data_IF_309659240641
#
_entry.id   IF_309659240641
#
_cell.length_a   1.000
_cell.length_b   1.000
_cell.length_c   1.000
_cell.angle_alpha   90.00
_cell.angle_beta   90.00
_cell.angle_gamma   90.00
#
_symmetry.space_group_name_H-M   'P 1'
#
loop_
_entity.id
_entity.type
_entity.pdbx_description
1 polymer ?
#
# COMPACT_ATOMS: atom_id res chain seq x y z
N UNK A 1 -8.54 2.43 -3.41
CA UNK A 1 -7.05 1.61 -3.53
C UNK A 1 -6.56 2.93 -5.05
N UNK A 2 -5.18 3.16 -5.24
CA UNK A 2 -4.70 4.06 -6.50
C UNK A 2 -3.54 3.15 -6.72
N UNK A 3 -3.47 3.29 -8.36
CA UNK A 3 -3.53 2.18 -9.03
C UNK A 3 -3.69 0.91 -9.26
N UNK A 4 -3.67 0.14 -10.69
CA UNK A 4 -4.61 -1.14 -10.86
C UNK A 4 -3.38 -2.24 -11.54
N UNK A 5 -2.38 -1.86 -11.14
CA UNK A 5 -0.82 -2.75 -12.05
C UNK A 5 -1.08 -3.93 -11.59
N UNK A 6 0.18 -4.71 -12.10
CA UNK A 6 0.35 -5.82 -11.90
C UNK A 6 0.34 -6.52 -9.70
N UNK A 7 1.04 -5.91 -9.26
CA UNK A 7 1.25 -5.72 -8.03
C UNK A 7 -0.40 -5.57 -7.01
N UNK A 8 -1.01 -4.50 -7.97
CA UNK A 8 -2.28 -4.12 -7.75
C UNK A 8 -3.60 -5.49 -7.33
N UNK A 9 -3.18 -5.44 -8.62
CA UNK A 9 -4.52 -7.38 -8.87
C UNK A 9 -3.55 -8.38 -8.74
N UNK A 10 -2.42 -8.89 -8.01
CA UNK A 10 -1.87 -9.45 -6.87
C UNK A 10 -2.52 -9.19 -5.22
N UNK A 11 -2.49 -8.07 -5.08
CA UNK A 11 -3.38 -8.03 -3.69
C UNK A 11 -4.77 -7.95 -3.94
N UNK A 12 -5.77 -7.30 -4.74
CA UNK A 12 -7.35 -7.70 -4.80
C UNK A 12 -7.40 -9.10 -4.87
N UNK A 13 -6.62 -10.16 -5.37
CA UNK A 13 -6.74 -11.41 -5.38
C UNK A 13 -7.04 -12.16 -3.91
N UNK A 14 -6.08 -11.33 -3.12
CA UNK A 14 -5.82 -11.91 -1.51
C UNK A 14 -7.07 -10.85 -0.69
N UNK A 15 -7.36 -10.13 -1.04
CA UNK A 15 -8.29 -9.13 -0.62
C UNK A 15 -9.41 -9.66 -0.86
N UNK A 16 -9.96 -10.04 -1.96
CA UNK A 16 -11.27 -10.80 -2.35
C UNK A 16 -12.08 -11.94 -1.46
N UNK A 17 -10.43 -12.52 -1.04
CA UNK A 17 -10.32 -14.18 0.13
C UNK A 17 -10.76 -13.25 1.61
N UNK A 18 -10.98 -11.73 1.91
CA UNK A 18 -11.05 -11.29 3.60
C UNK A 18 -12.05 -10.43 3.59
N UNK A 19 -13.10 -10.43 2.60
CA UNK A 19 -14.64 -9.36 2.39
C UNK A 19 -15.05 -9.53 3.51
N UNK A 20 -15.01 -9.81 4.56
CA UNK A 20 -15.56 -9.59 6.02
C UNK A 20 -14.23 -8.63 6.91
N UNK A 21 -13.71 -8.52 6.64
CA UNK A 21 -12.61 -7.47 7.29
C UNK A 21 -11.93 -6.21 6.39
N UNK A 22 -12.25 -6.25 4.89
CA UNK A 22 -11.50 -5.46 4.11
C UNK A 22 -12.34 -5.37 2.68
N UNK A 23 -12.77 -4.17 2.69
CA UNK A 23 -13.80 -3.59 1.35
C UNK A 23 -12.61 -2.62 0.00
N UNK A 24 -12.51 -2.46 -0.80
CA UNK A 24 -12.01 -1.97 -1.93
C UNK A 24 -13.17 -1.07 -1.92
N UNK A 25 -13.41 0.00 -1.48
CA UNK A 25 -14.63 1.34 -1.90
C UNK A 25 -14.51 1.67 -3.10
N UNK A 26 -13.06 1.85 -3.15
CA UNK A 26 -12.80 2.88 -4.36
C UNK A 26 -11.33 2.94 -5.23
N UNK A 27 -11.50 2.78 -6.33
CA UNK A 27 -10.56 2.97 -7.27
C UNK A 27 -9.74 4.13 -7.80
N UNK A 28 -8.60 4.41 -8.06
CA UNK A 28 -8.16 5.50 -8.69
C UNK A 28 -6.83 4.94 -9.31
N UNK A 29 -7.50 5.07 -10.78
CA UNK A 29 -6.20 4.51 -12.22
C UNK A 29 -6.70 5.18 -13.30
N UNK A 30 -5.96 5.92 -14.04
CA UNK A 30 -6.15 6.79 -15.27
C UNK A 30 -6.21 6.13 -16.72
N UNK A 31 -5.43 4.70 -16.45
CA UNK A 31 -5.73 4.11 -17.48
C UNK A 31 -6.86 2.74 -17.22
N UNK A 32 -7.67 3.56 -17.89
CA UNK A 32 -8.88 2.59 -18.48
C UNK A 32 -8.68 0.85 -18.30
N UNK A 33 -7.90 0.89 -19.30
CA UNK A 33 -7.53 -0.91 -19.76
C UNK A 33 -6.81 -1.48 -18.57
N UNK A 34 -6.06 -1.09 -17.33
CA UNK A 34 -5.42 -1.24 -16.32
C UNK A 34 -6.89 -1.01 -15.43
N UNK A 35 -7.65 -0.39 -15.32
CA UNK A 35 -9.06 -0.79 -14.34
C UNK A 35 -9.86 -1.62 -14.78
N UNK A 36 -9.92 -2.12 -16.12
CA UNK A 36 -10.85 -3.54 -16.94
C UNK A 36 -10.22 -4.61 -16.23
N UNK A 37 -8.71 -4.71 -16.73
CA UNK A 37 -8.17 -5.71 -15.58
C UNK A 37 -8.62 -6.81 -14.42
N UNK A 38 -8.28 -5.06 -13.83
CA UNK A 38 -9.02 -5.24 -12.46
C UNK A 38 -10.20 -5.60 -11.82
N UNK A 39 -11.07 -5.14 -12.93
CA UNK A 39 -12.45 -5.36 -12.91
C UNK A 39 -12.82 -6.93 -13.15
N UNK A 40 -12.80 -6.88 -14.15
CA UNK A 40 -12.43 -8.75 -14.49
C UNK A 40 -11.85 -9.84 -13.21
N UNK A 41 -11.55 -9.18 -12.32
CA UNK A 41 -11.13 -10.06 -10.87
C UNK A 41 -12.69 -10.17 -10.18
N UNK A 42 -13.08 -8.83 -9.91
CA UNK A 42 -14.39 -8.92 -9.21
C UNK A 42 -15.46 -9.80 -9.91
N UNK A 43 -15.53 -9.86 -11.29
CA UNK A 43 -16.75 -10.51 -11.98
C UNK A 43 -16.21 -11.81 -12.08
N UNK A 44 -14.81 -12.59 -12.02
CA UNK A 44 -14.49 -13.78 -11.80
C UNK A 44 -14.88 -14.34 -10.50
N UNK A 45 -15.30 -13.53 -9.16
CA UNK A 45 -15.66 -14.04 -7.82
C UNK A 45 -17.19 -13.48 -7.62
N UNK A 46 -17.72 -12.70 -8.86
CA UNK A 46 -19.32 -13.04 -9.07
C UNK A 46 -19.59 -11.32 -8.24
N UNK A 47 -18.82 -10.55 -7.84
CA UNK A 47 -18.45 -9.31 -7.48
C UNK A 47 -18.90 -8.24 -8.73
N UNK A 48 -19.32 -6.92 -7.91
CA UNK A 48 -19.38 -5.30 -8.59
C UNK A 48 -18.29 -5.04 -8.45
N UNK A 49 -17.55 -4.71 -9.23
CA UNK A 49 -16.06 -4.18 -9.14
C UNK A 49 -16.35 -2.38 -8.64
N UNK A 50 -15.33 -1.73 -7.49
CA UNK A 50 -15.44 -0.94 -7.31
C UNK A 50 -15.58 0.63 -8.05
N UNK A 51 -15.99 1.36 -8.06
CA UNK A 51 -16.47 3.22 -9.13
C UNK A 51 -14.56 2.88 -9.15
N UNK A 52 -14.48 3.46 -10.55
CA UNK A 52 -13.28 4.56 -11.13
C UNK A 52 -13.05 5.45 -10.48
N UNK A 53 -12.34 6.40 -9.67
CA UNK A 53 -12.13 7.90 -10.41
C UNK A 53 -10.86 8.16 -10.56
N UNK A 54 -10.58 8.45 -12.17
CA UNK A 54 -9.51 8.33 -12.60
C UNK A 54 -8.35 9.81 -11.97
N UNK A 55 -8.64 9.92 -11.12
CA UNK A 55 -7.93 11.66 -10.40
C UNK A 55 -7.59 11.49 -9.14
N UNK A 56 -6.35 11.42 -8.45
CA UNK A 56 -6.32 11.07 -6.97
C UNK A 56 -6.46 12.29 -6.34
N UNK A 57 -6.95 14.13 -6.78
CA UNK A 57 -7.04 14.92 -6.39
C UNK A 57 -8.56 14.83 -6.63
N UNK A 58 -9.45 14.59 -7.27
CA UNK A 58 -11.22 14.55 -7.22
C UNK A 58 -11.33 13.13 -6.21
N UNK A 59 -10.87 12.41 -6.61
CA UNK A 59 -11.15 11.15 -5.26
C UNK A 59 -10.76 11.30 -3.94
N UNK A 60 -9.73 12.30 -3.59
CA UNK A 60 -9.96 12.49 -2.49
C UNK A 60 -11.03 13.99 -2.14
N UNK A 61 -11.16 14.81 -2.83
CA UNK A 61 -12.08 15.66 -2.28
C UNK A 61 -13.27 14.88 -2.16
N UNK A 62 -14.32 14.23 -3.10
CA UNK A 62 -15.19 13.83 -3.04
C UNK A 62 -15.96 12.42 -2.51
N UNK A 63 -14.33 11.64 -1.96
CA UNK A 63 -15.01 10.27 -1.14
C UNK A 63 -14.05 10.29 0.23
N UNK A 64 -12.46 11.14 0.36
CA UNK A 64 -12.09 11.02 1.53
C UNK A 64 -12.66 10.62 2.60
N UNK A 65 -13.68 11.80 3.17
CA UNK A 65 -14.54 11.21 4.26
C UNK A 65 -15.12 10.16 4.48
N UNK A 66 -15.35 9.10 3.27
CA UNK A 66 -16.23 8.41 3.31
C UNK A 66 -15.04 6.63 3.56
N UNK A 67 -13.94 6.77 4.05
CA UNK A 67 -12.61 5.68 3.29
C UNK A 67 -11.56 5.87 4.67
N UNK A 68 -11.57 4.89 4.98
CA UNK A 68 -10.45 4.77 6.31
C UNK A 68 -9.14 4.96 5.39
N UNK A 69 -8.44 4.28 4.60
CA UNK A 69 -7.05 4.28 3.83
C UNK A 69 -6.98 4.04 2.68
N UNK A 70 -5.99 4.64 2.30
CA UNK A 70 -5.31 4.41 0.87
C UNK A 70 -4.55 3.50 0.72
N UNK A 71 -4.47 2.63 -0.12
CA UNK A 71 -4.04 1.68 -0.38
C UNK A 71 -2.91 2.66 -1.94
N UNK A 72 -1.44 2.71 -1.76
CA UNK A 72 -0.73 3.18 -2.80
C UNK A 72 -0.17 2.21 -3.26
N UNK A 73 -0.42 1.75 -4.47
CA UNK A 73 0.22 0.86 -5.71
C UNK A 73 0.71 1.06 -6.85
N UNK A 74 1.06 2.23 -6.76
CA UNK A 74 1.70 3.00 -8.08
C UNK A 74 3.29 2.55 -8.51
N UNK A 75 3.49 3.24 -9.47
CA UNK A 75 5.25 3.20 -9.89
C UNK A 75 5.53 4.27 -8.74
N UNK A 76 7.10 3.99 -7.80
CA UNK A 76 7.47 4.48 -6.68
C UNK A 76 7.89 6.39 -6.71
N UNK A 77 7.86 6.26 -8.32
CA UNK A 77 8.46 8.03 -8.10
C UNK A 77 6.74 8.51 -8.09
N UNK A 78 5.56 7.86 -7.86
CA UNK A 78 4.66 8.76 -7.09
C UNK A 78 4.29 8.65 -5.94
N UNK A 79 4.59 7.80 -5.28
CA UNK A 79 4.86 7.75 -4.07
C UNK A 79 4.88 8.94 -2.93
N UNK A 80 5.21 9.55 -3.15
CA UNK A 80 5.88 10.41 -1.89
C UNK A 80 4.51 11.75 -2.12
N UNK A 81 4.09 11.98 -3.01
CA UNK A 81 2.83 13.10 -3.42
C UNK A 81 1.40 12.65 -3.24
N UNK A 82 1.58 11.38 -3.32
CA UNK A 82 0.25 10.12 -3.15
C UNK A 82 -0.06 10.04 -1.72
N UNK A 83 0.94 9.67 -1.06
CA UNK A 83 1.05 9.31 0.28
C UNK A 83 0.59 10.50 0.91
N UNK A 84 1.45 11.74 0.95
CA UNK A 84 0.92 12.71 1.52
C UNK A 84 -0.45 13.53 1.09
N UNK A 85 -0.74 13.39 -0.12
CA UNK A 85 -2.36 13.47 -0.04
C UNK A 85 -3.47 13.10 0.60
N UNK A 86 -3.06 12.22 0.58
CA UNK A 86 -4.03 11.24 1.33
C UNK A 86 -3.75 11.28 2.80
N UNK A 87 -2.40 11.19 3.10
CA UNK A 87 -2.28 11.88 5.11
C UNK A 87 -2.94 12.79 4.95
N UNK A 88 -3.01 13.90 4.44
CA UNK A 88 -3.37 15.38 4.28
C UNK A 88 -4.81 15.50 4.23
N UNK A 89 -5.29 14.35 3.20
CA UNK A 89 -6.74 14.28 3.33
C UNK A 89 -7.66 13.37 4.25
N UNK A 90 -6.96 13.00 5.30
CA UNK A 90 -7.24 12.63 6.56
C UNK A 90 -7.15 10.99 6.23
N UNK A 91 -6.54 10.56 5.73
CA UNK A 91 -6.37 8.84 5.25
C UNK A 91 -5.11 7.64 5.90
N UNK A 92 -5.62 6.89 6.36
CA UNK A 92 -4.93 6.28 6.45
C UNK A 92 -3.80 5.81 5.76
N UNK A 93 -2.46 5.47 5.49
CA UNK A 93 -1.81 4.98 3.84
C UNK A 93 -0.71 3.59 4.36
N UNK A 94 -1.11 2.87 3.73
CA UNK A 94 -0.46 1.75 3.39
C UNK A 94 0.65 1.92 2.01
N UNK A 95 1.54 1.80 1.88
CA UNK A 95 2.17 2.26 0.92
C UNK A 95 2.87 1.15 0.65
N UNK A 96 2.92 0.91 -1.22
CA UNK A 96 3.92 -0.24 -1.56
C UNK A 96 5.79 -0.08 -1.04
N UNK A 97 6.18 -0.69 -1.76
CA UNK A 97 7.89 -0.41 -1.38
C UNK A 97 8.58 -0.22 -2.95
N UNK A 98 9.96 0.52 -2.87
CA UNK A 98 10.31 1.31 -2.28
C UNK A 98 8.90 2.25 -1.98
N UNK A 99 9.35 2.95 -0.32
CA UNK A 99 8.84 3.93 0.07
C UNK A 99 8.66 5.03 -0.95
N UNK A 100 9.83 5.65 -1.33
CA UNK A 100 9.93 6.72 -1.83
C UNK A 100 11.25 6.66 -2.77
N UNK A 101 11.83 7.58 -3.34
CA UNK A 101 12.76 7.71 -4.64
C UNK A 101 13.92 8.19 -3.78
N UNK A 102 14.04 8.79 -2.71
CA UNK A 102 15.08 9.44 -2.21
C UNK A 102 15.19 9.96 -0.10
N UNK A 103 15.60 10.14 0.40
CA UNK A 103 16.17 10.51 1.85
C UNK A 103 15.00 11.53 1.85
N UNK A 104 15.19 12.51 1.37
CA UNK A 104 14.68 13.99 1.31
C UNK A 104 12.79 13.67 1.35
N UNK A 105 12.57 13.02 0.47
CA UNK A 105 11.24 12.43 0.21
C UNK A 105 10.84 11.72 1.41
N UNK A 106 11.85 10.93 2.29
CA UNK A 106 11.49 9.81 3.21
C UNK A 106 11.32 10.34 4.41
N UNK A 107 11.74 11.45 5.45
CA UNK A 107 12.28 12.70 5.80
C UNK A 107 10.99 13.33 5.95
N UNK A 108 10.32 14.02 4.85
CA UNK A 108 9.38 14.87 4.68
C UNK A 108 7.91 13.84 4.63
N UNK A 109 7.86 12.61 4.22
CA UNK A 109 6.92 12.05 4.41
C UNK A 109 6.74 11.57 6.14
N UNK A 110 7.42 11.11 6.33
CA UNK A 110 7.92 10.92 8.23
C UNK A 110 7.36 12.03 8.92
N UNK A 111 7.78 13.19 8.17
CA UNK A 111 7.02 14.42 8.83
C UNK A 111 5.44 14.91 8.42
N UNK A 112 5.04 14.49 7.52
CA UNK A 112 3.55 14.43 7.08
C UNK A 112 3.13 13.80 7.92
N UNK A 113 3.33 12.75 8.26
CA UNK A 113 2.20 11.43 9.11
C UNK A 113 2.37 12.35 10.16
N UNK A 114 3.75 12.82 11.04
CA UNK A 114 3.96 12.96 12.21
C UNK A 114 2.93 14.08 12.49
N UNK A 115 2.86 14.90 11.57
CA UNK A 115 1.80 15.99 11.53
C UNK A 115 0.25 15.73 11.62
N UNK A 116 -0.06 15.15 10.88
CA UNK A 116 -1.27 14.64 9.93
C UNK A 116 -1.96 13.50 11.10
N UNK A 117 -0.82 13.09 12.04
CA UNK A 117 -1.47 11.97 13.07
C UNK A 117 -1.98 10.92 12.49
N UNK A 118 -1.66 10.75 10.89
CA UNK A 118 -2.69 9.41 10.42
C UNK A 118 -1.10 8.22 10.31
N UNK A 119 -1.83 7.29 10.11
CA UNK A 119 -0.72 6.17 9.96
C UNK A 119 -0.03 6.03 8.73
N UNK A 120 1.22 5.56 8.52
CA UNK A 120 1.80 4.99 7.61
C UNK A 120 2.70 4.02 7.72
N UNK A 121 2.22 2.89 6.88
CA UNK A 121 2.67 1.66 6.76
C UNK A 121 3.15 1.38 5.52
N UNK A 122 4.67 0.86 5.66
CA UNK A 122 5.05 0.37 3.94
C UNK A 122 5.35 -1.04 3.77
N UNK A 123 4.42 -1.83 2.70
CA UNK A 123 4.14 -3.07 2.59
C UNK A 123 5.40 -3.79 2.50
N UNK A 124 6.23 -3.84 3.61
CA UNK A 124 7.29 -4.45 3.26
C UNK A 124 6.97 -5.75 3.79
N UNK A 125 6.27 -7.42 2.77
CA UNK A 125 5.80 -8.35 3.97
C UNK A 125 7.17 -9.27 3.88
N UNK A 126 8.27 -8.95 3.35
CA UNK A 126 9.55 -9.78 4.37
C UNK A 126 9.68 -10.04 5.59
N UNK A 127 9.82 -8.75 6.14
CA UNK A 127 9.98 -9.15 7.51
C UNK A 127 8.64 -9.67 8.30
N UNK A 128 7.59 -9.58 7.54
CA UNK A 128 6.78 -10.60 8.21
C UNK A 128 7.02 -12.14 8.08
N UNK A 129 7.53 -12.58 7.23
CA UNK A 129 7.78 -13.67 6.89
C UNK A 129 8.10 -14.67 8.21
N UNK A 130 7.49 -16.05 8.30
CA UNK A 130 7.84 -16.53 9.57
C UNK A 130 9.16 -16.97 9.36
N UNK A 131 9.97 -17.27 8.37
CA UNK A 131 11.24 -17.48 8.38
C UNK A 131 12.68 -16.49 8.85
N UNK A 132 12.29 -14.86 8.51
CA UNK A 132 12.55 -14.03 8.66
C UNK A 132 12.73 -13.63 10.50
N UNK A 133 10.88 -14.33 11.21
CA UNK A 133 11.35 -13.57 12.43
C UNK A 133 12.24 -14.80 12.99
N UNK A 134 12.22 -15.91 12.75
CA UNK A 134 12.80 -17.22 13.37
C UNK A 134 14.58 -16.90 12.99
N UNK A 135 14.85 -16.26 11.85
CA UNK A 135 16.00 -15.81 11.41
C UNK A 135 16.44 -14.94 12.74
N UNK A 136 16.06 -14.04 13.09
CA UNK A 136 16.03 -12.71 14.03
C UNK A 136 15.61 -12.82 15.10
N UNK A 137 14.92 -13.78 16.15
CA UNK A 137 14.78 -14.60 17.05
C UNK A 137 16.30 -15.68 17.58
N UNK A 138 16.81 -16.33 16.27
CA UNK A 138 18.09 -17.28 16.68
C UNK A 138 19.47 -15.89 16.62
N UNK A 139 19.33 -14.50 15.72
CA UNK A 139 20.41 -13.91 15.96
C UNK A 139 20.30 -12.83 17.41
N UNK A 140 19.13 -12.60 17.59
CA UNK A 140 19.04 -12.69 19.28
C UNK A 140 18.94 -13.07 20.38
N UNK A 141 18.86 -14.68 19.66
CA UNK A 141 19.57 -15.44 21.36
C UNK A 141 20.67 -15.04 21.78
N UNK A 142 21.82 -15.08 20.50
CA UNK A 142 23.17 -14.98 20.88
C UNK A 142 23.48 -16.36 20.72
N UNK A 143 22.85 -17.32 20.37
CA UNK A 143 23.35 -18.73 20.36
C UNK A 143 24.24 -19.14 18.90
N UNK A 144 24.61 -17.64 17.98
CA UNK A 144 25.28 -18.02 16.97
C UNK A 144 26.53 -17.21 17.47
N UNK A 145 26.85 -16.69 18.53
CA UNK A 145 27.70 -15.90 19.18
C UNK A 145 28.53 -14.55 18.12
N UNK A 146 29.40 -13.94 17.92
CA UNK A 146 29.61 -13.11 17.21
C UNK A 146 29.33 -13.10 15.26
N UNK A 147 28.57 -12.22 14.88
CA UNK A 147 28.22 -12.18 13.66
C UNK A 147 29.19 -11.71 12.67
N UNK A 148 29.80 -12.68 11.85
CA UNK A 148 30.86 -12.50 11.26
C UNK A 148 30.30 -12.17 9.66
N UNK A 149 29.43 -12.48 8.78
CA UNK A 149 29.14 -12.08 7.71
C UNK A 149 27.49 -12.32 7.23
N UNK A 150 26.99 -11.31 6.26
CA UNK A 150 25.74 -11.66 6.47
C UNK A 150 25.59 -11.35 4.45
N UNK A 151 25.23 -12.51 3.85
CA UNK A 151 24.95 -12.68 2.26
C UNK A 151 23.74 -12.58 2.16
N UNK A 152 22.93 -11.80 1.05
CA UNK A 152 21.96 -11.81 0.59
C UNK A 152 21.29 -12.05 -1.19
#
# INVERSE_FOLDING_TARGET
MVGCGGMARHHVRQILQQQDTTEIALVCEPAAASYELLADLFDEVGLTPPPNVPDLATALRDHAESLDAAFIITPHVYHYLQAEACMEAGLDVLLEKPMVMNQVEAENLIATRDRTGRLLSIAFNGSLSPQIRTAVNILRSGELGEMLNIQA
#
